data_IF_120787889709
#
_entry.id   IF_120787889709
#
_cell.length_a   1.000
_cell.length_b   1.000
_cell.length_c   1.000
_cell.angle_alpha   90.00
_cell.angle_beta   90.00
_cell.angle_gamma   90.00
#
_symmetry.space_group_name_H-M   'P 1'
#
loop_
_entity.id
_entity.type
_entity.pdbx_description
1 polymer ?
#
# COMPACT_ATOMS: atom_id res chain seq x y z
N UNK A 1 5.48 -70.70 -27.50
CA UNK A 1 4.51 -71.47 -27.74
C UNK A 1 3.05 -70.41 -27.86
N UNK A 2 2.80 -70.47 -29.50
CA UNK A 2 1.49 -70.04 -29.95
C UNK A 2 1.09 -68.85 -29.88
N UNK A 3 0.85 -68.34 -31.14
CA UNK A 3 0.29 -68.92 -32.17
C UNK A 3 -0.08 -67.08 -32.85
N UNK A 4 0.03 -67.45 -34.46
CA UNK A 4 -0.05 -66.80 -36.11
C UNK A 4 -1.62 -66.52 -35.25
N UNK A 5 -2.34 -65.35 -35.54
CA UNK A 5 -3.85 -65.08 -36.61
C UNK A 5 -3.36 -64.10 -37.36
N UNK A 6 -3.08 -64.09 -38.63
CA UNK A 6 -3.62 -63.68 -40.05
C UNK A 6 -5.01 -63.91 -39.99
N UNK A 7 -5.80 -62.12 -40.19
CA UNK A 7 -7.31 -62.16 -40.54
C UNK A 7 -7.22 -60.94 -41.46
N UNK A 8 -7.18 -61.59 -42.94
CA UNK A 8 -7.35 -61.12 -44.49
C UNK A 8 -7.97 -59.77 -44.62
N UNK A 9 -7.55 -58.82 -45.06
CA UNK A 9 -8.06 -57.62 -45.11
C UNK A 9 -8.70 -57.59 -46.62
N UNK A 10 -10.00 -57.13 -47.32
CA UNK A 10 -10.88 -57.36 -48.17
C UNK A 10 -10.70 -56.39 -48.82
N UNK A 11 -10.99 -56.32 -50.20
CA UNK A 11 -10.24 -55.48 -51.69
C UNK A 11 -11.06 -54.31 -51.85
N UNK A 12 -9.88 -53.48 -52.03
CA UNK A 12 -10.43 -51.66 -52.54
C UNK A 12 -11.86 -51.91 -53.32
N UNK A 13 -12.56 -50.56 -52.65
CA UNK A 13 -13.79 -50.55 -53.47
C UNK A 13 -13.48 -49.01 -54.13
N UNK A 14 -13.98 -49.51 -55.71
CA UNK A 14 -13.54 -48.16 -56.77
C UNK A 14 -14.34 -46.98 -56.52
N UNK A 15 -13.79 -45.91 -55.65
CA UNK A 15 -14.90 -44.84 -55.82
C UNK A 15 -14.69 -43.83 -56.87
N UNK A 16 -15.94 -44.25 -57.57
CA UNK A 16 -15.88 -43.23 -58.52
C UNK A 16 -15.98 -42.27 -58.42
N UNK A 17 -15.55 -41.04 -59.24
CA UNK A 17 -15.66 -39.69 -59.28
C UNK A 17 -17.31 -39.17 -59.75
N UNK A 18 -17.78 -37.84 -59.37
CA UNK A 18 -18.88 -37.23 -59.60
C UNK A 18 -19.90 -37.40 -59.19
N UNK A 19 -21.19 -36.72 -58.65
CA UNK A 19 -21.13 -35.22 -58.79
C UNK A 19 -21.74 -34.78 -57.63
N UNK A 20 -21.29 -33.40 -56.57
CA UNK A 20 -21.83 -32.62 -55.68
C UNK A 20 -21.21 -31.73 -55.44
N UNK A 21 -20.97 -30.76 -56.41
CA UNK A 21 -20.38 -29.13 -56.41
C UNK A 21 -21.17 -28.44 -55.87
N UNK A 22 -22.71 -28.67 -55.18
CA UNK A 22 -23.07 -27.79 -54.93
C UNK A 22 -23.73 -27.88 -53.77
N UNK A 23 -22.52 -27.98 -52.71
CA UNK A 23 -22.97 -27.67 -51.04
C UNK A 23 -21.76 -26.42 -50.45
N UNK A 24 -21.21 -25.93 -50.79
CA UNK A 24 -20.27 -25.01 -50.17
C UNK A 24 -20.24 -23.45 -50.48
N UNK A 25 -21.57 -23.33 -51.06
CA UNK A 25 -22.07 -21.84 -50.90
C UNK A 25 -23.49 -21.32 -50.10
N UNK A 26 -23.92 -22.62 -49.18
CA UNK A 26 -25.06 -21.90 -48.33
C UNK A 26 -24.29 -21.63 -46.89
N UNK A 27 -23.10 -22.08 -46.88
CA UNK A 27 -22.69 -21.75 -44.98
C UNK A 27 -22.30 -20.76 -45.02
N UNK A 28 -21.98 -19.64 -45.91
CA UNK A 28 -21.70 -17.94 -45.68
C UNK A 28 -23.01 -17.00 -45.46
N UNK A 29 -24.39 -17.79 -46.10
CA UNK A 29 -25.06 -16.75 -46.04
C UNK A 29 -25.85 -16.66 -44.39
N UNK A 30 -25.29 -17.37 -43.63
CA UNK A 30 -26.03 -17.46 -42.13
C UNK A 30 -25.38 -16.75 -41.21
N UNK A 31 -24.60 -16.15 -41.17
CA UNK A 31 -23.24 -14.73 -40.44
C UNK A 31 -23.49 -13.30 -40.77
N UNK A 32 -24.98 -13.11 -42.12
CA UNK A 32 -24.57 -11.78 -42.11
C UNK A 32 -26.17 -10.45 -42.06
N UNK A 33 -26.75 -11.99 -41.60
CA UNK A 33 -28.51 -11.41 -40.54
C UNK A 33 -28.76 -11.54 -39.48
N UNK A 34 -27.74 -12.01 -38.33
CA UNK A 34 -28.20 -11.55 -37.39
C UNK A 34 -28.63 -9.89 -37.09
N UNK A 35 -29.68 -9.64 -37.37
CA UNK A 35 -30.08 -8.31 -37.28
C UNK A 35 -30.21 -8.16 -35.52
N UNK A 36 -29.01 -7.56 -35.26
CA UNK A 36 -29.14 -7.15 -33.77
C UNK A 36 -30.64 -5.95 -33.78
N UNK A 37 -31.21 -6.35 -32.94
CA UNK A 37 -32.68 -5.64 -32.95
C UNK A 37 -32.12 -3.97 -32.30
N UNK A 38 -32.94 -3.35 -33.16
CA UNK A 38 -32.57 -1.97 -32.17
C UNK A 38 -32.61 -1.87 -30.60
N UNK A 39 -33.94 -2.56 -30.35
CA UNK A 39 -34.07 -2.65 -28.70
C UNK A 39 -33.24 -2.89 -27.99
N UNK A 40 -32.31 -4.00 -28.45
CA UNK A 40 -30.94 -4.59 -27.68
C UNK A 40 -29.73 -3.90 -27.82
N UNK A 41 -28.97 -3.17 -28.50
CA UNK A 41 -28.75 -2.21 -29.24
C UNK A 41 -28.77 -0.49 -28.33
N UNK A 42 -29.91 -0.28 -28.32
CA UNK A 42 -30.20 0.64 -27.19
C UNK A 42 -30.30 0.20 -25.85
N UNK A 43 -30.88 -1.06 -25.49
CA UNK A 43 -30.81 -1.41 -24.04
C UNK A 43 -29.38 -1.30 -23.42
N UNK A 44 -28.12 -1.97 -24.70
CA UNK A 44 -26.50 -1.85 -24.20
C UNK A 44 -26.13 -0.47 -23.78
N UNK A 45 -26.64 0.62 -25.23
CA UNK A 45 -26.23 1.59 -24.83
C UNK A 45 -27.04 2.58 -24.11
N UNK A 46 -28.11 2.21 -22.97
CA UNK A 46 -28.76 2.80 -22.06
C UNK A 46 -27.81 2.07 -20.88
N UNK A 47 -27.47 0.69 -20.84
CA UNK A 47 -26.05 0.17 -19.87
C UNK A 47 -24.84 1.05 -19.83
N UNK A 48 -24.46 1.13 -21.02
CA UNK A 48 -23.23 2.23 -20.84
C UNK A 48 -23.15 3.21 -20.71
N UNK A 49 -24.23 4.00 -20.93
CA UNK A 49 -24.92 5.43 -20.74
C UNK A 49 -24.72 5.30 -18.43
N UNK A 50 -25.31 4.47 -17.93
CA UNK A 50 -25.59 4.02 -17.10
C UNK A 50 -24.27 3.81 -16.15
N UNK A 51 -23.30 2.73 -17.02
CA UNK A 51 -22.11 2.87 -16.47
C UNK A 51 -21.20 4.22 -16.20
N UNK A 52 -21.44 4.80 -17.12
CA UNK A 52 -20.42 6.43 -16.54
C UNK A 52 -21.11 7.39 -15.91
N UNK A 53 -22.87 7.10 -15.20
CA UNK A 53 -23.79 7.90 -14.35
C UNK A 53 -22.60 6.92 -13.02
N UNK A 54 -21.95 5.75 -12.41
CA UNK A 54 -22.09 5.40 -11.93
C UNK A 54 -21.07 6.25 -10.86
N UNK A 55 -21.23 7.14 -9.94
CA UNK A 55 -20.93 7.65 -9.11
C UNK A 55 -20.10 6.26 -8.45
N UNK A 56 -18.77 5.82 -8.49
CA UNK A 56 -17.58 5.92 -7.69
C UNK A 56 -18.03 6.86 -6.43
N UNK A 57 -18.81 5.91 -5.50
CA UNK A 57 -18.67 6.88 -4.29
C UNK A 57 -17.25 6.25 -3.56
N UNK A 58 -16.19 6.97 -3.87
CA UNK A 58 -15.09 6.53 -3.27
C UNK A 58 -15.27 6.58 -1.66
N UNK A 59 -15.20 5.18 -1.26
CA UNK A 59 -15.56 4.48 0.29
C UNK A 59 -15.06 5.51 0.89
N UNK A 60 -16.02 6.61 2.04
CA UNK A 60 -15.19 7.55 2.33
C UNK A 60 -14.52 6.98 3.81
N UNK A 61 -13.02 7.19 3.93
CA UNK A 61 -12.24 7.01 4.51
C UNK A 61 -13.16 7.29 5.90
N UNK A 62 -13.18 5.78 6.78
CA UNK A 62 -13.28 5.64 8.55
C UNK A 62 -13.14 6.92 9.37
N UNK A 63 -13.22 8.35 9.94
CA UNK A 63 -12.97 8.76 11.11
C UNK A 63 -12.45 7.79 11.79
N UNK A 64 -11.35 7.80 12.19
CA UNK A 64 -10.69 7.17 13.52
C UNK A 64 -11.54 7.81 14.88
N UNK A 65 -11.74 7.02 15.63
CA UNK A 65 -12.16 7.79 17.34
C UNK A 65 -10.85 7.86 17.94
N UNK A 66 -10.60 9.25 18.21
CA UNK A 66 -9.50 9.99 19.06
C UNK A 66 -9.08 9.56 19.98
N UNK A 67 -7.90 8.63 19.30
CA UNK A 67 -7.02 8.34 20.62
C UNK A 67 -6.60 8.98 21.64
N UNK A 68 -6.18 8.70 22.66
CA UNK A 68 -4.91 9.53 23.41
C UNK A 68 -3.47 10.12 22.94
N UNK A 69 -2.71 10.69 22.95
CA UNK A 69 -1.65 11.12 22.48
C UNK A 69 -1.16 10.13 22.04
N UNK A 70 -0.59 8.66 23.34
CA UNK A 70 -0.35 7.92 23.01
C UNK A 70 -0.45 7.34 21.44
N UNK A 71 -1.56 7.00 21.61
CA UNK A 71 -2.37 6.11 19.97
C UNK A 71 -1.64 7.29 18.92
N UNK A 72 -1.85 8.22 18.92
CA UNK A 72 -1.52 9.21 17.93
C UNK A 72 0.12 9.45 17.48
N UNK A 73 0.71 9.21 18.39
CA UNK A 73 2.08 8.85 17.89
C UNK A 73 2.83 7.74 17.32
N UNK A 74 2.55 6.82 18.11
CA UNK A 74 2.34 5.23 18.09
C UNK A 74 2.12 5.11 15.96
N UNK A 75 1.02 6.12 15.81
CA UNK A 75 0.22 5.54 14.51
C UNK A 75 1.10 6.63 13.32
N UNK A 76 1.41 7.66 14.37
CA UNK A 76 2.35 8.34 13.27
C UNK A 76 3.30 7.83 12.88
N UNK A 77 4.41 7.29 13.75
CA UNK A 77 5.47 5.93 13.84
C UNK A 77 5.17 5.00 12.27
N UNK A 78 4.23 4.27 12.47
CA UNK A 78 3.71 3.33 11.86
C UNK A 78 3.36 3.87 10.55
N UNK A 79 3.14 5.15 9.72
CA UNK A 79 2.83 5.48 8.60
C UNK A 79 4.14 6.69 8.26
N UNK A 80 4.78 6.78 9.22
CA UNK A 80 6.36 7.29 8.33
C UNK A 80 7.11 5.84 8.22
N UNK A 81 6.87 4.68 9.20
CA UNK A 81 7.81 3.51 8.65
C UNK A 81 7.13 2.81 7.54
N UNK A 82 5.91 2.98 7.32
CA UNK A 82 5.01 2.58 6.38
C UNK A 82 5.47 3.16 5.03
N UNK A 83 5.67 4.52 5.05
CA UNK A 83 6.40 5.65 3.51
C UNK A 83 7.76 5.21 3.12
N UNK A 84 8.71 4.97 4.46
CA UNK A 84 10.15 4.58 4.25
C UNK A 84 9.99 3.31 3.70
N UNK A 85 9.35 2.26 4.00
CA UNK A 85 9.54 0.83 3.23
C UNK A 85 9.05 0.67 2.17
N UNK A 86 7.70 1.34 2.19
CA UNK A 86 6.93 1.12 0.15
C UNK A 86 7.87 2.42 -0.43
N UNK A 87 8.97 3.36 0.15
CA UNK A 87 9.41 4.71 -0.54
C UNK A 87 8.44 4.86 -1.79
N UNK A 88 6.92 5.37 -0.62
CA UNK A 88 5.69 6.23 -1.38
C UNK A 88 6.27 7.64 -0.53
N UNK A 89 5.96 8.52 -1.31
CA UNK A 89 5.76 10.07 -0.58
C UNK A 89 4.24 9.91 0.61
N UNK A 90 4.61 10.33 1.49
CA UNK A 90 3.54 10.52 2.57
C UNK A 90 2.55 10.49 2.52
N UNK A 91 1.80 11.23 1.61
CA UNK A 91 0.71 12.11 1.09
C UNK A 91 0.17 10.63 0.63
N UNK A 92 0.39 9.78 0.05
CA UNK A 92 -0.03 8.59 -1.31
C UNK A 92 0.01 7.87 0.18
N UNK A 93 0.61 7.59 1.48
CA UNK A 93 0.78 6.66 2.59
C UNK A 93 -1.08 7.53 3.15
N UNK A 94 -1.07 8.69 3.40
CA UNK A 94 -2.20 8.98 4.04
C UNK A 94 -3.05 8.84 3.57
N UNK A 95 -3.48 9.08 1.87
CA UNK A 95 -4.44 9.09 1.21
C UNK A 95 -5.06 7.44 1.24
N UNK A 96 -4.58 6.67 0.99
CA UNK A 96 -4.42 5.39 1.21
C UNK A 96 -5.16 4.48 2.28
N UNK A 97 -5.07 5.33 3.59
CA UNK A 97 -5.59 4.73 5.06
C UNK A 97 -6.72 4.85 4.43
N UNK A 98 -7.31 3.44 4.73
CA UNK A 98 -9.18 3.45 5.53
C UNK A 98 -9.58 4.27 6.46
N UNK A 99 -8.62 3.82 7.87
CA UNK A 99 -9.24 4.70 8.95
C UNK A 99 -8.22 6.42 8.60
N UNK A 100 -9.25 7.76 8.48
CA UNK A 100 -8.52 8.66 7.96
C UNK A 100 -7.77 8.76 9.83
N UNK A 101 -6.53 8.82 9.73
CA UNK A 101 -5.45 9.39 10.88
C UNK A 101 -6.37 10.40 11.34
N UNK A 102 -6.33 10.69 12.82
CA UNK A 102 -6.80 12.46 13.80
C UNK A 102 -5.82 13.19 13.58
N UNK A 103 -6.30 14.11 13.76
CA UNK A 103 -5.30 15.95 12.99
C UNK A 103 -4.52 15.81 13.75
N UNK A 104 -3.88 14.92 15.59
CA UNK A 104 -2.76 14.96 15.75
C UNK A 104 -0.99 14.08 15.10
N UNK A 105 -1.91 13.49 14.70
CA UNK A 105 -1.36 12.52 14.08
C UNK A 105 -1.14 12.78 12.66
N UNK A 106 -1.68 13.32 11.88
CA UNK A 106 -1.44 13.87 10.56
C UNK A 106 -0.44 15.22 10.82
N UNK A 107 -0.81 16.12 11.92
CA UNK A 107 -0.10 17.11 11.86
C UNK A 107 1.47 16.73 12.40
N UNK A 108 1.49 15.34 13.13
CA UNK A 108 2.87 14.98 13.55
C UNK A 108 3.77 14.30 12.06
N UNK A 109 2.71 13.69 11.61
CA UNK A 109 3.67 12.85 10.54
C UNK A 109 4.46 14.25 9.42
N UNK A 110 3.25 14.96 8.83
CA UNK A 110 3.13 16.05 7.68
C UNK A 110 4.78 16.98 8.29
N UNK A 111 4.55 17.01 9.34
CA UNK A 111 5.64 18.31 10.58
C UNK A 111 6.89 17.26 10.07
N UNK A 112 7.02 15.92 10.52
CA UNK A 112 8.14 14.84 10.55
C UNK A 112 8.77 14.97 8.87
N UNK A 113 7.96 15.45 7.90
CA UNK A 113 7.86 14.89 6.67
C UNK A 113 8.74 16.06 6.02
N UNK A 114 7.99 17.52 6.44
CA UNK A 114 8.96 18.58 6.33
C UNK A 114 10.18 18.84 6.69
N UNK A 115 10.56 18.17 7.79
CA UNK A 115 11.84 18.22 8.41
C UNK A 115 12.61 17.39 8.35
N UNK A 116 12.67 16.25 7.45
CA UNK A 116 13.09 14.71 7.55
C UNK A 116 14.68 14.41 7.35
N UNK A 117 15.11 15.97 6.74
CA UNK A 117 16.54 15.87 6.38
C UNK A 117 17.42 16.55 7.52
N UNK A 118 16.94 17.35 8.20
CA UNK A 118 17.35 18.35 9.00
C UNK A 118 16.85 17.39 10.72
N UNK A 119 16.34 16.55 10.90
CA UNK A 119 16.23 15.65 12.07
C UNK A 119 16.61 14.62 11.53
N UNK A 120 17.00 13.96 10.25
CA UNK A 120 17.89 13.06 10.28
C UNK A 120 19.51 13.25 10.28
N UNK A 121 20.07 14.64 10.16
CA UNK A 121 21.03 14.90 10.42
C UNK A 121 21.72 15.05 12.18
N UNK A 122 20.53 15.45 12.83
CA UNK A 122 20.53 15.47 14.86
C UNK A 122 20.37 14.56 14.63
N UNK A 123 20.15 13.56 14.30
CA UNK A 123 19.73 12.05 14.42
C UNK A 123 21.21 11.49 14.38
N UNK A 124 21.62 11.79 13.63
CA UNK A 124 22.92 10.74 13.15
C UNK A 124 24.06 11.58 13.25
N UNK A 125 24.26 12.63 14.07
CA UNK A 125 25.36 13.27 14.36
C UNK A 125 25.19 13.14 16.24
N UNK A 126 24.15 13.05 17.20
CA UNK A 126 23.30 12.36 18.49
C UNK A 126 24.11 10.77 18.28
N UNK A 127 23.76 10.26 16.95
CA UNK A 127 24.01 8.73 17.42
C UNK A 127 25.35 8.40 17.31
N UNK A 128 26.42 8.52 18.29
CA UNK A 128 27.39 8.55 18.51
C UNK A 128 27.81 6.98 18.33
N UNK A 129 28.73 6.58 17.34
CA UNK A 129 29.07 5.09 17.02
C UNK A 129 28.10 4.09 16.30
N UNK A 130 26.95 4.64 15.87
CA UNK A 130 26.04 4.13 15.07
C UNK A 130 25.29 4.95 14.23
N UNK A 131 25.94 4.26 13.00
CA UNK A 131 25.36 4.59 11.88
C UNK A 131 23.91 4.76 11.60
N UNK A 132 23.47 5.94 10.84
CA UNK A 132 21.61 6.08 10.67
C UNK A 132 21.42 4.74 10.04
N UNK A 133 22.02 3.95 8.99
CA UNK A 133 21.54 3.42 7.83
C UNK A 133 21.37 1.90 8.61
N UNK A 134 22.75 1.51 9.72
CA UNK A 134 22.41 0.46 10.64
C UNK A 134 21.20 0.55 11.66
N UNK A 135 20.35 1.92 11.49
CA UNK A 135 19.22 1.79 12.51
C UNK A 135 17.71 1.17 12.03
N UNK A 136 17.14 0.35 12.91
CA UNK A 136 15.74 -0.18 12.37
C UNK A 136 15.22 0.85 12.32
N UNK A 137 14.57 0.89 10.75
CA UNK A 137 13.51 2.03 10.23
C UNK A 137 12.70 2.11 11.26
N UNK A 138 11.79 1.59 12.40
CA UNK A 138 11.15 1.66 13.05
C UNK A 138 12.01 2.43 13.97
N UNK A 139 12.76 2.30 14.55
CA UNK A 139 13.78 3.20 15.60
C UNK A 139 13.75 4.49 15.06
N UNK A 140 14.58 4.30 13.55
CA UNK A 140 14.67 5.65 12.98
C UNK A 140 13.27 6.88 13.00
N UNK A 141 12.00 6.44 12.44
CA UNK A 141 11.00 7.24 12.39
C UNK A 141 10.46 6.98 13.40
N UNK A 142 10.72 6.69 14.88
CA UNK A 142 10.39 6.68 16.32
C UNK A 142 10.94 8.10 16.47
N UNK A 143 11.95 7.93 16.52
CA UNK A 143 12.87 9.38 16.65
C UNK A 143 13.08 10.58 15.90
N UNK A 144 12.92 10.05 14.59
CA UNK A 144 11.92 11.73 14.09
C UNK A 144 10.89 12.11 14.74
N UNK A 145 10.20 11.40 14.84
CA UNK A 145 8.82 11.94 15.77
C UNK A 145 8.97 12.46 16.96
N UNK A 146 9.43 11.71 18.08
CA UNK A 146 10.19 12.44 19.16
C UNK A 146 10.39 13.55 18.85
N UNK A 147 11.78 13.92 17.79
CA UNK A 147 12.80 14.94 17.40
C UNK A 147 12.02 16.24 16.84
N UNK A 148 10.84 15.72 16.24
CA UNK A 148 9.93 16.71 15.93
C UNK A 148 9.63 17.66 16.44
N UNK A 149 8.63 16.15 17.64
CA UNK A 149 7.82 16.51 18.61
C UNK A 149 8.98 17.71 19.58
N UNK A 150 9.94 17.55 20.29
CA UNK A 150 10.59 18.18 20.56
C UNK A 150 11.26 19.78 19.98
N UNK A 151 11.40 19.46 18.68
CA UNK A 151 11.19 20.97 17.80
C UNK A 151 10.42 21.80 17.75
N UNK A 152 9.04 21.19 17.73
CA UNK A 152 8.16 22.07 16.61
C UNK A 152 6.45 22.02 18.00
N UNK A 153 6.92 21.36 18.72
CA UNK A 153 5.35 20.94 19.62
C UNK A 153 5.48 21.68 21.00
N UNK A 154 6.08 22.71 21.45
CA UNK A 154 5.94 23.57 22.64
C UNK A 154 5.13 23.20 23.41
N UNK A 155 3.78 23.28 23.34
CA UNK A 155 2.74 22.40 23.94
C UNK A 155 2.56 21.29 25.14
N UNK A 156 3.73 20.24 24.44
CA UNK A 156 3.85 19.31 24.58
C UNK A 156 5.37 18.90 25.70
N UNK A 157 5.21 18.53 26.91
CA UNK A 157 6.11 18.69 27.90
C UNK A 157 7.72 17.94 27.64
N UNK A 158 8.56 18.33 27.62
CA UNK A 158 9.94 17.85 27.54
C UNK A 158 9.95 16.46 28.02
N UNK A 159 9.21 16.15 29.03
CA UNK A 159 9.44 14.65 30.34
C UNK A 159 8.85 14.17 28.90
N UNK A 160 7.20 14.22 28.83
CA UNK A 160 6.52 13.69 27.99
C UNK A 160 7.23 12.85 27.11
N UNK A 161 7.17 13.75 26.32
CA UNK A 161 8.29 13.48 24.88
C UNK A 161 9.35 11.77 25.12
N UNK A 162 10.00 12.23 25.56
CA UNK A 162 10.82 11.54 26.29
C UNK A 162 10.59 10.05 26.65
N UNK A 163 9.12 10.00 27.66
CA UNK A 163 8.70 9.06 28.14
C UNK A 163 8.06 8.05 27.46
N UNK A 164 7.35 9.20 26.58
CA UNK A 164 6.24 8.13 25.48
C UNK A 164 7.40 7.73 24.19
N UNK A 165 8.31 8.00 23.61
CA UNK A 165 9.42 7.58 22.84
C UNK A 165 10.14 6.48 22.99
N UNK A 166 10.87 6.06 24.55
CA UNK A 166 11.27 5.53 25.46
C UNK A 166 10.22 3.76 25.88
N UNK A 167 8.98 4.45 25.99
CA UNK A 167 7.99 3.73 26.35
C UNK A 167 7.39 2.36 24.71
N UNK A 168 7.47 3.44 23.70
CA UNK A 168 7.25 2.93 22.62
C UNK A 168 8.27 2.20 21.50
N UNK A 169 9.72 2.40 22.07
CA UNK A 169 10.70 1.70 21.81
C UNK A 169 10.97 0.33 22.40
N UNK A 170 10.42 0.15 23.51
CA UNK A 170 10.04 -0.65 24.09
C UNK A 170 9.39 -1.68 23.66
N UNK A 171 8.04 -1.11 23.08
CA UNK A 171 6.85 -2.13 22.92
C UNK A 171 7.72 -2.75 21.55
N UNK A 172 7.93 -2.01 20.32
CA UNK A 172 8.54 -2.65 19.52
C UNK A 172 9.45 -3.31 19.12
N UNK A 173 10.67 -2.35 20.05
CA UNK A 173 11.95 -2.86 19.86
C UNK A 173 12.59 -4.07 20.78
N UNK A 174 14.01 -3.75 21.11
CA UNK A 174 14.67 -4.69 22.51
C UNK A 174 14.46 -3.68 23.82
N UNK A 175 15.48 -4.24 24.55
CA UNK A 175 15.73 -3.32 25.70
C UNK A 175 16.92 -2.81 25.37
N UNK A 176 17.85 -2.94 24.46
CA UNK A 176 18.47 -2.07 23.96
C UNK A 176 18.45 -0.97 23.07
N UNK A 177 17.10 -1.23 22.17
CA UNK A 177 16.58 -0.03 21.88
C UNK A 177 15.91 0.87 22.42
N UNK A 178 15.43 0.38 23.99
CA UNK A 178 15.07 1.40 24.62
C UNK A 178 15.96 2.65 25.65
N UNK A 179 17.12 1.76 26.00
CA UNK A 179 17.73 2.15 26.06
C UNK A 179 19.04 3.49 25.16
N UNK A 180 19.13 2.93 24.02
CA UNK A 180 19.57 3.65 22.74
C UNK A 180 18.68 5.16 22.64
N UNK A 181 17.40 4.78 22.59
CA UNK A 181 16.78 5.70 22.13
C UNK A 181 16.44 6.96 23.34
N UNK A 182 16.55 6.44 24.66
CA UNK A 182 16.62 7.44 26.10
C UNK A 182 17.83 8.34 25.87
N UNK A 183 18.81 7.46 25.47
CA UNK A 183 20.33 8.34 25.78
C UNK A 183 20.70 9.71 24.02
N UNK A 184 19.61 9.04 23.26
CA UNK A 184 19.71 9.80 22.17
C UNK A 184 18.82 10.85 22.67
N UNK A 185 17.50 10.64 22.94
CA UNK A 185 16.56 11.88 22.68
C UNK A 185 16.95 12.61 24.00
N UNK A 186 17.85 12.00 25.26
CA UNK A 186 18.45 13.05 26.19
C UNK A 186 19.26 13.95 25.67
N UNK A 187 19.97 13.98 24.74
CA UNK A 187 20.87 15.04 23.94
C UNK A 187 20.37 15.83 22.82
N UNK A 188 19.51 15.26 21.91
CA UNK A 188 18.47 15.73 21.28
C UNK A 188 17.57 17.07 22.16
N UNK A 189 17.07 16.75 23.49
CA UNK A 189 16.15 17.58 24.35
C UNK A 189 16.79 18.60 24.89
N UNK A 190 18.40 18.07 24.79
CA UNK A 190 19.43 19.52 25.44
C UNK A 190 19.73 20.46 24.46
N UNK A 191 19.79 20.42 22.84
CA UNK A 191 19.76 20.78 22.17
C UNK A 191 18.82 21.79 21.89
N UNK A 192 17.63 21.13 21.63
CA UNK A 192 16.08 21.75 21.00
C UNK A 192 15.47 22.30 21.56
N UNK A 193 15.62 21.63 23.38
CA UNK A 193 15.18 22.48 24.05
C UNK A 193 15.76 22.39 25.97
N UNK A 194 16.79 23.98 25.61
CA UNK A 194 17.49 23.68 26.57
C UNK A 194 16.71 24.65 28.14
N UNK A 195 16.92 23.86 29.24
CA UNK A 195 16.14 23.85 30.26
C UNK A 195 16.35 25.36 31.02
#
# INVERSE_FOLDING_TARGET
MSSADGTAEPPASEVQPSESQDSMAEADANLASAEVSQSVIDSVLDADSRVEQIQVVAAQPLRSVAGGRHEARERAVHLLYESEIKSLPIQEVLDAQVLVPDSYTERLVLRVEQHKLELTELIGRLARGWSVERMPTLDLALLRVACCELAYFPEIPRGVVLSEAVALAGHYGTDDSSKFVNGLLTAAADELRPA
#
